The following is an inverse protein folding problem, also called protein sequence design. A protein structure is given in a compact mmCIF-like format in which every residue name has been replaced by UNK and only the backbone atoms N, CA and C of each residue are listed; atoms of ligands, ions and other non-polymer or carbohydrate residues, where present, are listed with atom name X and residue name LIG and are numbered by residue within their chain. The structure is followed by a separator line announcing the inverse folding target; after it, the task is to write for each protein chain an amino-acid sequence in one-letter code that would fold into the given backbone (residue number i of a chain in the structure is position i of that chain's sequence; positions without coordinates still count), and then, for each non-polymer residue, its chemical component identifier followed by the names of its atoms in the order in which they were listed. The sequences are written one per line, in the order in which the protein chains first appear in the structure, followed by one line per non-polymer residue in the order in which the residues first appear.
data_IF_405010940157
#
_entry.id   IF_405010940157
#
_cell.length_a   1.000
_cell.length_b   1.000
_cell.length_c   1.000
_cell.angle_alpha   90.00
_cell.angle_beta   90.00
_cell.angle_gamma   90.00
#
_symmetry.space_group_name_H-M   'P 1'
#
loop_
_entity.id
_entity.type
_entity.pdbx_description
1 polymer ?
#
# COMPACT_ATOMS: atom_id res chain seq x y z
N UNK A 1 9.49 -12.98 -12.48
CA UNK A 1 10.61 -13.93 -11.58
C UNK A 1 11.13 -13.10 -10.59
N UNK A 2 10.94 -11.61 -10.86
CA UNK A 2 11.12 -10.99 -9.53
C UNK A 2 10.28 -10.99 -8.15
N UNK A 3 9.02 -11.62 -8.31
CA UNK A 3 8.07 -11.90 -7.39
C UNK A 3 8.62 -13.47 -6.47
N UNK A 4 8.77 -14.26 -7.46
CA UNK A 4 9.39 -15.32 -7.02
C UNK A 4 10.53 -15.48 -6.00
N UNK A 5 11.40 -14.70 -6.37
CA UNK A 5 13.01 -14.25 -5.84
C UNK A 5 12.42 -13.43 -4.07
N UNK A 6 11.56 -12.29 -4.62
CA UNK A 6 11.07 -11.78 -3.24
C UNK A 6 10.37 -12.89 -2.17
N UNK A 7 9.53 -13.46 -2.62
CA UNK A 7 8.87 -14.34 -2.05
C UNK A 7 10.16 -15.56 -0.82
N UNK A 8 10.79 -15.80 -2.15
CA UNK A 8 12.25 -16.69 -1.63
C UNK A 8 12.88 -15.96 -0.16
N UNK A 9 12.93 -14.38 -0.86
CA UNK A 9 13.91 -13.93 0.11
C UNK A 9 12.89 -13.77 1.60
N UNK A 10 11.94 -13.34 1.40
CA UNK A 10 11.17 -12.92 2.88
C UNK A 10 10.62 -14.93 3.60
N UNK A 11 10.61 -15.66 2.77
CA UNK A 11 10.77 -17.22 3.66
C UNK A 11 11.84 -17.44 4.34
N UNK A 12 13.43 -16.87 3.67
CA UNK A 12 14.11 -17.51 4.43
C UNK A 12 14.60 -16.43 5.65
N UNK A 13 14.24 -15.25 5.85
CA UNK A 13 14.10 -14.38 6.68
C UNK A 13 13.07 -15.00 7.72
N UNK A 14 12.37 -15.87 7.76
CA UNK A 14 11.18 -16.26 8.60
C UNK A 14 10.20 -15.27 8.06
N UNK A 15 10.07 -14.60 7.10
CA UNK A 15 8.52 -13.58 7.46
C UNK A 15 7.37 -14.28 6.77
N UNK A 16 7.57 -15.39 6.03
CA UNK A 16 6.47 -15.97 5.23
C UNK A 16 6.67 -17.79 5.70
N UNK A 17 5.38 -17.83 6.15
CA UNK A 17 5.39 -19.67 5.72
C UNK A 17 5.84 -20.66 4.66
N UNK A 18 5.81 -21.63 4.35
CA UNK A 18 6.20 -22.05 3.14
C UNK A 18 4.83 -22.15 2.06
N UNK A 19 3.50 -21.76 2.52
CA UNK A 19 2.83 -21.70 1.46
C UNK A 19 2.33 -20.68 1.62
N UNK A 20 2.77 -19.79 1.89
CA UNK A 20 3.32 -18.16 1.45
C UNK A 20 2.07 -17.15 2.41
N UNK A 21 2.14 -17.88 3.33
CA UNK A 21 1.41 -17.02 4.55
C UNK A 21 2.28 -15.96 5.49
N UNK A 22 1.89 -14.80 5.73
CA UNK A 22 2.79 -13.85 6.64
C UNK A 22 2.85 -15.34 7.71
N UNK A 23 3.87 -15.19 8.27
CA UNK A 23 4.32 -15.26 9.94
C UNK A 23 3.88 -13.78 10.90
N UNK A 24 3.85 -14.34 12.44
CA UNK A 24 3.67 -13.29 13.73
C UNK A 24 4.91 -12.31 13.73
N UNK A 25 6.16 -12.90 12.69
CA UNK A 25 7.32 -12.11 12.42
C UNK A 25 7.09 -11.28 11.15
N UNK A 26 6.48 -11.88 10.26
CA UNK A 26 5.89 -10.83 9.02
C UNK A 26 4.89 -9.71 9.35
N UNK A 27 3.90 -9.84 9.74
CA UNK A 27 3.16 -9.19 9.89
C UNK A 27 3.40 -8.06 10.52
N UNK A 28 4.04 -8.25 11.76
CA UNK A 28 5.36 -7.12 13.02
C UNK A 28 5.63 -6.42 12.07
N UNK A 29 6.47 -7.07 11.05
CA UNK A 29 7.31 -6.37 10.25
C UNK A 29 6.79 -5.13 9.41
N UNK A 30 5.46 -6.00 8.91
CA UNK A 30 4.85 -4.70 7.73
C UNK A 30 3.86 -4.04 8.41
N UNK A 31 3.54 -4.02 9.74
CA UNK A 31 3.02 -2.79 10.71
C UNK A 31 3.83 -1.79 10.80
N UNK A 32 5.61 -2.10 11.57
CA UNK A 32 6.51 -1.47 11.32
C UNK A 32 6.58 -0.57 10.00
N UNK A 33 6.83 -1.06 9.02
CA UNK A 33 6.88 -0.63 7.84
C UNK A 33 5.98 0.34 7.57
N UNK A 34 4.96 0.04 7.47
CA UNK A 34 3.24 0.87 6.89
C UNK A 34 3.55 2.64 8.36
N UNK A 35 3.73 2.12 9.29
CA UNK A 35 3.54 3.11 10.46
C UNK A 35 4.91 3.90 9.99
N UNK A 36 6.01 3.80 9.86
CA UNK A 36 7.05 4.48 9.46
C UNK A 36 6.81 5.08 7.94
N UNK A 37 6.29 4.67 7.20
CA UNK A 37 6.01 5.56 5.75
C UNK A 37 4.52 6.18 6.03
N UNK A 38 3.84 6.03 6.65
CA UNK A 38 2.76 7.53 7.29
C UNK A 38 3.39 8.28 7.73
N UNK A 39 4.73 7.99 8.66
CA UNK A 39 5.12 9.04 9.49
C UNK A 39 6.10 10.09 8.91
N UNK A 40 7.05 9.24 7.55
CA UNK A 40 7.64 9.82 6.58
C UNK A 40 6.20 10.73 5.72
N UNK A 41 5.41 10.48 5.82
CA UNK A 41 4.42 10.89 4.58
C UNK A 41 3.19 11.94 4.88
N UNK A 42 3.80 12.34 6.72
CA UNK A 42 2.90 13.22 7.44
C UNK A 42 2.92 14.52 7.30
N UNK A 43 4.21 14.95 6.69
CA UNK A 43 4.42 16.59 6.81
C UNK A 43 3.25 16.89 6.08
N UNK A 44 3.49 16.69 4.50
CA UNK A 44 2.55 17.24 3.69
C UNK A 44 1.02 17.39 3.86
N UNK A 45 0.16 16.46 5.17
CA UNK A 45 -0.85 16.22 5.54
C UNK A 45 -1.01 17.31 6.87
N UNK A 46 -0.04 17.94 7.67
CA UNK A 46 0.00 17.90 8.68
C UNK A 46 0.08 19.99 8.19
N UNK A 47 0.95 20.01 7.13
CA UNK A 47 0.42 21.22 6.67
C UNK A 47 -0.41 21.95 5.68
N UNK A 48 -1.35 21.10 5.37
CA UNK A 48 -2.59 21.65 4.94
C UNK A 48 -3.55 21.08 5.98
N UNK A 49 -4.13 22.39 6.19
CA UNK A 49 -5.87 22.89 6.78
C UNK A 49 -7.06 21.39 6.60
N UNK A 50 -7.91 21.34 6.99
CA UNK A 50 -9.17 20.12 6.72
C UNK A 50 -9.43 20.94 5.06
N UNK A 51 -9.66 21.81 5.07
CA UNK A 51 -10.73 22.52 3.92
C UNK A 51 -9.61 22.16 2.33
N UNK A 52 -8.25 22.66 3.25
CA UNK A 52 -7.17 22.24 1.70
C UNK A 52 -7.29 20.84 1.41
N UNK A 53 -7.29 19.46 2.18
CA UNK A 53 -7.38 18.65 2.21
C UNK A 53 -8.51 17.82 1.54
N UNK A 54 -9.94 18.37 1.94
CA UNK A 54 -11.03 18.54 0.86
C UNK A 54 -10.71 18.54 -0.81
N UNK A 55 -10.18 19.66 -0.64
CA UNK A 55 -10.09 20.51 -2.17
C UNK A 55 -8.67 19.87 -2.82
N UNK A 56 -7.26 18.98 -1.79
CA UNK A 56 -6.99 18.20 -3.25
C UNK A 56 -7.75 16.85 -3.24
N UNK A 57 -8.44 16.35 -2.31
CA UNK A 57 -8.93 15.06 -2.83
C UNK A 57 -10.00 15.37 -3.78
N UNK A 58 -10.79 16.97 -4.06
CA UNK A 58 -11.73 16.98 -5.16
C UNK A 58 -10.53 16.96 -6.93
N UNK A 59 -9.05 17.80 -6.55
CA UNK A 59 -9.01 18.01 -7.85
C UNK A 59 -8.21 16.60 -8.26
N UNK A 60 -7.69 15.35 -7.25
CA UNK A 60 -6.96 14.31 -7.38
C UNK A 60 -8.31 13.26 -8.12
N UNK A 61 -9.80 13.91 -7.51
CA UNK A 61 -10.68 12.68 -7.94
C UNK A 61 -10.84 12.03 -9.29
N UNK A 62 -10.75 12.71 -10.02
CA UNK A 62 -11.18 12.52 -11.66
C UNK A 62 -9.90 11.79 -12.14
N UNK A 63 -8.72 12.56 -11.56
CA UNK A 63 -7.34 11.33 -12.16
C UNK A 63 -7.76 9.72 -11.32
N UNK A 64 -8.43 9.85 -10.40
CA UNK A 64 -7.87 8.09 -9.26
C UNK A 64 -9.62 8.05 -10.27
N UNK A 65 -10.09 8.29 -10.87
CA UNK A 65 -11.55 7.61 -11.42
C UNK A 65 -10.95 7.30 -13.22
N UNK A 66 -10.36 8.01 -13.72
CA UNK A 66 -9.61 7.68 -14.71
C UNK A 66 -8.83 6.54 -14.51
N UNK A 67 -7.71 6.40 -13.67
CA UNK A 67 -6.47 5.36 -13.70
C UNK A 67 -7.23 3.71 -13.14
N UNK A 68 -8.68 3.99 -12.35
CA UNK A 68 -9.20 3.15 -12.60
C UNK A 68 -10.10 2.33 -13.51
N UNK A 69 -10.79 3.29 -14.62
CA UNK A 69 -11.46 2.99 -15.94
C UNK A 69 -10.66 2.09 -16.46
N UNK A 70 -9.46 2.72 -16.90
CA UNK A 70 -8.01 2.61 -17.66
C UNK A 70 -8.17 1.47 -17.95
N UNK A 71 -8.68 0.13 -17.20
CA UNK A 71 -8.63 -1.11 -17.30
C UNK A 71 -7.28 -1.83 -17.21
N UNK A 72 -5.95 -0.64 -16.89
CA UNK A 72 -4.62 -0.81 -16.92
C UNK A 72 -4.33 -1.23 -14.95
N UNK A 73 -5.04 -0.94 -13.96
CA UNK A 73 -4.98 -1.67 -12.69
C UNK A 73 -5.17 -3.06 -12.08
N UNK A 74 -4.14 -3.74 -11.51
CA UNK A 74 -4.78 -5.48 -11.49
C UNK A 74 -5.86 -5.25 -10.56
N UNK A 75 -7.00 -6.34 -10.93
CA UNK A 75 -8.57 -6.40 -10.33
C UNK A 75 -7.63 -6.74 -8.53
N UNK A 76 -7.11 -7.54 -8.42
CA UNK A 76 -6.43 -7.66 -6.44
C UNK A 76 -5.26 -7.09 -6.32
N UNK A 77 -4.76 -5.68 -6.35
CA UNK A 77 -3.85 -4.83 -5.67
C UNK A 77 -3.79 -4.67 -4.06
N UNK A 78 -2.07 -4.90 -3.98
CA UNK A 78 -1.97 -5.16 -2.38
C UNK A 78 -2.22 -3.65 -1.43
N UNK A 79 -3.04 -2.68 -2.53
CA UNK A 79 -3.52 -1.14 -1.75
C UNK A 79 -4.89 -1.85 -1.66
N UNK A 80 -5.97 -2.60 -1.49
CA UNK A 80 -7.02 -3.39 -1.37
C UNK A 80 -7.87 -2.14 -2.40
N UNK A 81 -7.27 -1.24 -3.38
CA UNK A 81 -8.20 -0.66 -4.36
C UNK A 81 -9.23 -1.86 -5.23
N UNK A 82 -10.60 -1.83 -5.16
CA UNK A 82 -11.31 -2.09 -5.90
C UNK A 82 -11.86 -3.47 -5.22
N UNK A 83 -11.66 -3.63 -3.91
CA UNK A 83 -12.56 -4.58 -3.50
C UNK A 83 -13.33 -3.48 -2.29
N UNK A 84 -14.95 -4.23 -3.12
CA UNK A 84 -16.46 -3.63 -2.42
C UNK A 84 -16.60 -5.16 -2.05
#
# INVERSE_FOLDING_TARGET
AEWGAARERLAARGLLEADGTATDAGRALRAEVERRTDESAAGPWEALGEKDRERLAELLGPFWVAAIGSGLLPGETTLGIGKV
#
